data_IF_360221090204
#
_entry.id   IF_360221090204
#
_cell.length_a   1.000
_cell.length_b   1.000
_cell.length_c   1.000
_cell.angle_alpha   90.00
_cell.angle_beta   90.00
_cell.angle_gamma   90.00
#
_symmetry.space_group_name_H-M   'P 1'
#
loop_
_entity.id
_entity.type
_entity.pdbx_description
1 polymer ?
#
# COMPACT_ATOMS: atom_id res chain seq x y z
N UNK A 1 16.18 0.53 -33.04
CA UNK A 1 15.95 -0.69 -32.45
C UNK A 1 15.42 -1.38 -31.49
N UNK A 2 15.84 -0.96 -29.94
CA UNK A 2 14.74 -0.64 -28.85
C UNK A 2 13.35 -0.31 -28.84
N UNK A 3 13.28 0.92 -29.91
CA UNK A 3 11.85 1.25 -29.89
C UNK A 3 10.99 0.45 -30.40
N UNK A 4 11.33 0.01 -31.57
CA UNK A 4 11.03 -0.86 -32.60
C UNK A 4 9.91 -2.47 -31.70
N UNK A 5 11.68 -2.76 -30.67
CA UNK A 5 11.12 -4.42 -30.21
C UNK A 5 10.06 -3.70 -29.01
N UNK A 6 9.58 -2.13 -28.45
CA UNK A 6 8.81 -2.25 -27.33
C UNK A 6 7.32 -2.11 -27.83
N UNK A 7 7.27 -1.55 -29.01
CA UNK A 7 6.12 -1.61 -29.72
C UNK A 7 5.54 -2.81 -30.24
N UNK A 8 6.52 -3.88 -31.16
CA UNK A 8 6.33 -5.37 -31.07
C UNK A 8 5.72 -5.62 -29.66
N UNK A 9 6.23 -5.95 -28.89
CA UNK A 9 6.05 -6.33 -27.72
C UNK A 9 4.49 -5.98 -27.02
N UNK A 10 4.42 -4.43 -27.29
CA UNK A 10 2.86 -3.83 -26.85
C UNK A 10 1.39 -4.75 -27.57
N UNK A 11 1.99 -4.58 -28.99
CA UNK A 11 0.99 -5.32 -29.88
C UNK A 11 0.92 -6.76 -29.34
N UNK A 12 1.91 -7.70 -29.06
CA UNK A 12 1.90 -9.12 -28.80
C UNK A 12 0.71 -9.32 -27.67
N UNK A 13 1.18 -8.30 -26.64
CA UNK A 13 0.24 -8.66 -25.36
C UNK A 13 -1.18 -8.16 -25.80
N UNK A 14 -1.28 -7.09 -26.53
CA UNK A 14 -2.97 -6.85 -27.05
C UNK A 14 -3.50 -8.05 -27.41
N UNK A 15 -2.88 -8.54 -28.76
CA UNK A 15 -2.93 -9.59 -29.66
C UNK A 15 -3.70 -11.04 -27.97
N UNK A 16 -2.68 -11.10 -27.04
CA UNK A 16 -2.97 -12.17 -26.32
C UNK A 16 -4.20 -12.36 -25.63
N UNK A 17 -4.19 -10.38 -25.27
CA UNK A 17 -5.21 -10.09 -24.36
C UNK A 17 -6.75 -10.38 -25.19
N UNK A 18 -7.04 -10.13 -26.27
CA UNK A 18 -7.98 -10.06 -27.34
C UNK A 18 -8.21 -12.11 -27.10
N UNK A 19 -6.93 -12.48 -27.79
CA UNK A 19 -7.28 -14.26 -27.91
C UNK A 19 -7.62 -14.84 -26.48
N UNK A 20 -7.29 -14.91 -25.08
CA UNK A 20 -7.34 -14.82 -24.02
C UNK A 20 -8.63 -14.70 -23.68
N UNK A 21 -9.97 -13.87 -23.82
CA UNK A 21 -10.71 -13.12 -23.34
C UNK A 21 -11.75 -13.76 -24.43
N UNK A 22 -11.22 -13.86 -25.93
CA UNK A 22 -12.84 -14.90 -26.74
C UNK A 22 -12.62 -16.22 -25.78
N UNK A 23 -11.44 -16.94 -25.65
CA UNK A 23 -11.05 -18.13 -25.29
C UNK A 23 -11.79 -18.38 -24.27
N UNK A 24 -11.61 -17.53 -23.14
CA UNK A 24 -12.52 -17.82 -21.71
C UNK A 24 -14.20 -17.35 -21.59
N UNK A 25 -14.69 -16.73 -23.13
CA UNK A 25 -15.93 -15.96 -22.71
C UNK A 25 -16.31 -14.68 -22.38
N UNK A 26 -15.09 -13.77 -22.33
CA UNK A 26 -15.11 -12.54 -21.96
C UNK A 26 -15.55 -12.32 -20.03
N UNK A 27 -14.73 -13.40 -19.47
CA UNK A 27 -15.19 -13.50 -18.19
C UNK A 27 -15.18 -12.16 -17.06
N UNK A 28 -14.88 -11.10 -17.94
CA UNK A 28 -14.78 -9.69 -16.84
C UNK A 28 -15.68 -9.14 -17.07
N UNK A 29 -17.09 -9.71 -17.81
CA UNK A 29 -18.27 -8.90 -17.93
C UNK A 29 -19.62 -9.45 -17.37
N UNK A 30 -19.03 -10.64 -16.48
CA UNK A 30 -19.96 -10.94 -15.75
C UNK A 30 -19.90 -10.63 -14.16
N UNK A 31 -18.56 -9.87 -13.97
CA UNK A 31 -18.37 -9.76 -12.68
C UNK A 31 -18.25 -8.09 -12.49
N UNK A 32 -18.49 -7.68 -11.31
CA UNK A 32 -18.35 -6.45 -10.79
C UNK A 32 -17.25 -6.09 -10.45
N UNK A 33 -16.18 -5.49 -11.24
CA UNK A 33 -14.72 -5.55 -10.98
C UNK A 33 -14.38 -4.04 -10.53
N UNK A 34 -13.93 -3.97 -9.52
CA UNK A 34 -13.63 -1.92 -9.25
C UNK A 34 -11.68 -2.54 -9.15
N UNK A 35 -10.85 -1.61 -9.85
CA UNK A 35 -9.28 -1.32 -10.00
C UNK A 35 -9.11 -0.64 -8.86
N UNK A 36 -8.17 -0.54 -8.25
CA UNK A 36 -7.08 0.53 -7.53
C UNK A 36 -6.11 0.66 -8.05
N UNK A 37 -5.88 2.39 -8.40
CA UNK A 37 -4.28 2.53 -8.91
C UNK A 37 -3.48 4.18 -7.90
N UNK A 38 -2.30 3.97 -8.02
CA UNK A 38 -1.76 5.04 -6.87
C UNK A 38 -0.15 4.49 -6.59
N UNK A 39 0.20 5.14 -6.14
CA UNK A 39 1.66 4.82 -5.38
C UNK A 39 1.65 3.85 -4.24
N UNK A 40 1.00 4.91 -3.04
CA UNK A 40 0.85 3.74 -1.88
C UNK A 40 -0.90 3.28 -1.77
N UNK A 41 -1.48 2.40 -0.62
CA UNK A 41 -2.54 2.16 -0.50
C UNK A 41 -3.62 1.18 -1.03
N UNK A 42 -2.80 0.90 -2.20
CA UNK A 42 -3.88 -0.05 -3.37
C UNK A 42 -3.93 -1.31 -2.68
N UNK A 43 -2.65 -1.76 -1.97
CA UNK A 43 -3.10 -3.14 -1.44
C UNK A 43 -4.23 -3.64 0.23
N UNK A 44 -4.41 -2.15 1.07
CA UNK A 44 -5.24 -2.07 2.06
C UNK A 44 -6.93 -2.01 0.64
N UNK A 45 -7.22 -0.70 0.44
CA UNK A 45 -7.96 -0.60 -0.32
C UNK A 45 -8.83 -1.91 -0.88
N UNK A 46 -7.88 -2.47 -1.28
CA UNK A 46 -8.69 -3.82 -2.21
C UNK A 46 -8.62 -4.90 -1.56
N UNK A 47 -7.85 -4.94 -0.58
CA UNK A 47 -7.80 -5.75 0.73
C UNK A 47 -8.93 -5.85 1.56
N UNK A 48 -9.45 -4.82 2.14
CA UNK A 48 -10.44 -4.43 2.94
C UNK A 48 -11.83 -4.09 2.37
N UNK A 49 -11.87 -3.89 0.64
CA UNK A 49 -12.88 -3.68 0.07
C UNK A 49 -13.21 -5.49 0.13
N UNK A 50 -12.58 -6.07 -0.55
CA UNK A 50 -13.22 -7.25 -0.13
C UNK A 50 -13.38 -8.18 1.48
N UNK A 51 -12.66 -7.79 2.09
CA UNK A 51 -12.69 -8.38 3.20
C UNK A 51 -14.64 -7.67 3.65
N UNK A 52 -15.24 -6.26 3.41
CA UNK A 52 -16.56 -5.86 3.40
C UNK A 52 -17.25 -6.52 2.64
N UNK A 53 -16.79 -6.82 1.25
CA UNK A 53 -18.09 -7.41 0.51
C UNK A 53 -18.03 -9.10 1.06
N UNK A 54 -17.86 -9.50 1.45
CA UNK A 54 -17.67 -11.07 1.66
C UNK A 54 -18.71 -10.85 3.35
N UNK A 55 -17.89 -10.18 4.19
CA UNK A 55 -18.98 -9.99 5.20
C UNK A 55 -20.36 -9.39 5.14
N UNK A 56 -20.61 -8.84 4.06
CA UNK A 56 -22.10 -8.36 3.58
C UNK A 56 -22.50 -9.80 3.05
N UNK A 57 -21.90 -10.65 2.84
CA UNK A 57 -22.39 -12.06 2.26
C UNK A 57 -22.23 -12.06 0.52
N UNK A 58 -21.21 -11.79 -0.04
CA UNK A 58 -21.31 -11.55 -1.40
C UNK A 58 -20.24 -12.29 -1.42
N UNK A 59 -20.49 -13.27 -2.71
CA UNK A 59 -19.14 -14.07 -3.14
C UNK A 59 -17.95 -13.08 -3.64
N UNK A 60 -16.90 -12.79 -3.25
CA UNK A 60 -15.62 -12.13 -4.03
C UNK A 60 -14.37 -12.93 -4.34
N UNK A 61 -14.18 -12.26 -5.12
CA UNK A 61 -12.28 -12.39 -5.48
C UNK A 61 -11.45 -10.96 -5.42
N UNK A 62 -10.19 -11.30 -5.03
CA UNK A 62 -8.98 -10.33 -4.44
C UNK A 62 -8.11 -10.82 -5.17
N UNK A 63 -7.29 -9.66 -6.40
CA UNK A 63 -6.26 -9.59 -6.79
C UNK A 63 -5.04 -8.31 -6.51
N UNK A 64 -4.19 -8.84 -5.81
CA UNK A 64 -3.49 -7.98 -5.09
C UNK A 64 -2.10 -8.50 -5.19
N UNK A 65 -1.10 -7.92 -4.53
CA UNK A 65 0.48 -7.69 -3.92
C UNK A 65 1.18 -9.18 -3.45
N UNK A 66 0.19 -8.95 -2.50
CA UNK A 66 -0.13 -10.15 -0.89
C UNK A 66 -0.64 -11.59 -1.67
N UNK A 67 -1.88 -11.39 -2.65
CA UNK A 67 -2.05 -13.02 -2.71
C UNK A 67 -3.55 -12.70 -3.41
N UNK A 68 -4.06 -13.44 -4.40
CA UNK A 68 -4.87 -14.00 -4.82
C UNK A 68 -6.26 -14.50 -3.94
N UNK A 69 -7.69 -14.76 -3.76
CA UNK A 69 -8.15 -14.66 -3.53
C UNK A 69 -9.15 -14.81 -4.47
N UNK A 70 -9.93 -16.01 -3.97
CA UNK A 70 -11.07 -16.80 -5.22
C UNK A 70 -12.28 -17.16 -3.93
N UNK A 71 -13.39 -16.31 -3.77
CA UNK A 71 -14.02 -16.74 -2.89
C UNK A 71 -13.27 -16.89 -1.51
N UNK A 72 -13.13 -17.87 -0.71
CA UNK A 72 -12.30 -18.25 0.58
C UNK A 72 -10.63 -19.08 0.29
N UNK A 73 -10.52 -19.44 -1.24
CA UNK A 73 -9.27 -20.06 -1.67
C UNK A 73 -8.69 -19.33 -1.89
N UNK A 74 -7.04 -18.70 -1.12
CA UNK A 74 -5.43 -18.28 -1.58
C UNK A 74 -4.64 -18.76 -2.34
N UNK A 75 -4.37 -18.37 -3.14
CA UNK A 75 -3.77 -18.52 -4.32
C UNK A 75 -2.39 -17.69 -4.52
N UNK A 76 -0.96 -18.36 -4.07
CA UNK A 76 -0.06 -16.51 -4.36
C UNK A 76 0.15 -16.02 -4.90
N UNK A 77 0.70 -14.93 -4.80
CA UNK A 77 0.14 -14.13 -6.65
C UNK A 77 2.08 -14.24 -6.29
N UNK A 78 2.21 -13.88 -8.00
CA UNK A 78 3.28 -13.75 -8.89
C UNK A 78 3.66 -12.41 -9.06
N UNK A 79 2.80 -11.31 -8.67
CA UNK A 79 2.72 -9.92 -9.67
C UNK A 79 1.65 -9.04 -8.96
N UNK A 80 1.71 -8.14 -8.85
CA UNK A 80 0.55 -6.88 -8.11
C UNK A 80 -0.82 -7.39 -9.12
N UNK A 81 -0.54 -6.95 -10.63
CA UNK A 81 -1.46 -7.55 -11.20
C UNK A 81 -1.13 -8.36 -12.20
N UNK A 82 -1.39 -9.49 -12.92
CA UNK A 82 -1.10 -10.69 -13.18
C UNK A 82 -0.85 -10.32 -15.06
N UNK A 83 -0.39 -10.73 -15.77
CA UNK A 83 0.05 -11.15 -16.93
C UNK A 83 -2.13 -10.86 -17.73
N UNK A 84 -2.33 -10.40 -18.70
CA UNK A 84 -3.25 -10.56 -19.64
C UNK A 84 -4.42 -11.86 -19.32
N UNK A 85 -3.39 -13.31 -20.02
CA UNK A 85 -3.90 -14.42 -20.14
C UNK A 85 -4.08 -15.20 -18.32
N UNK A 86 -3.32 -14.90 -17.78
CA UNK A 86 -3.35 -14.97 -16.19
C UNK A 86 -4.60 -14.51 -15.53
N UNK A 87 -4.39 -13.13 -15.76
CA UNK A 87 -5.95 -12.27 -15.26
C UNK A 87 -6.95 -12.81 -15.87
N UNK A 88 -7.04 -13.18 -17.22
CA UNK A 88 -8.70 -13.58 -17.65
C UNK A 88 -8.99 -15.00 -16.91
N UNK A 89 -8.03 -15.78 -16.97
CA UNK A 89 -8.10 -16.87 -16.42
C UNK A 89 -8.61 -16.97 -14.76
N UNK A 90 -7.82 -16.40 -14.39
CA UNK A 90 -8.70 -15.63 -13.17
C UNK A 90 -9.72 -15.64 -12.79
N UNK A 91 -10.24 -14.57 -13.88
CA UNK A 91 -11.59 -14.22 -13.74
C UNK A 91 -12.56 -14.97 -14.57
N UNK A 92 -12.48 -15.74 -15.18
CA UNK A 92 -12.82 -17.18 -15.55
C UNK A 92 -13.33 -17.92 -14.44
N UNK A 93 -11.97 -18.44 -13.20
CA UNK A 93 -12.57 -19.63 -12.15
C UNK A 93 -13.16 -18.76 -11.25
N UNK A 94 -13.27 -16.94 -11.13
CA UNK A 94 -14.32 -16.16 -9.92
C UNK A 94 -15.03 -16.58 -10.35
N UNK A 95 -15.94 -16.26 -11.59
CA UNK A 95 -17.01 -16.99 -12.71
C UNK A 95 -17.75 -17.68 -11.71
N UNK A 96 -16.65 -18.80 -12.03
CA UNK A 96 -17.43 -20.59 -12.15
C UNK A 96 -17.46 -20.97 -10.43
N UNK A 97 -17.16 -20.23 -9.71
CA UNK A 97 -17.11 -20.33 -8.25
C UNK A 97 -18.25 -19.54 -8.02
N UNK A 98 -18.76 -18.58 -8.96
CA UNK A 98 -20.36 -17.63 -8.51
C UNK A 98 -19.34 -16.31 -8.07
N UNK A 99 -18.48 -15.78 -7.89
CA UNK A 99 -18.22 -14.64 -7.43
C UNK A 99 -18.76 -13.53 -8.27
N UNK A 100 -19.06 -12.32 -7.80
CA UNK A 100 -20.08 -11.46 -8.11
C UNK A 100 -19.52 -9.86 -8.19
N UNK A 101 -18.37 -9.38 -7.43
CA UNK A 101 -17.43 -8.64 -7.09
C UNK A 101 -15.77 -8.89 -7.29
N UNK A 102 -15.09 -8.32 -7.66
CA UNK A 102 -13.27 -8.39 -7.49
C UNK A 102 -13.05 -7.36 -7.50
N UNK A 103 -12.12 -7.21 -6.71
CA UNK A 103 -11.34 -6.33 -5.85
C UNK A 103 -9.92 -5.88 -6.66
N UNK A 104 -9.03 -5.32 -7.29
CA UNK A 104 -7.78 -5.64 -8.24
C UNK A 104 -7.07 -4.76 -7.91
N UNK A 105 -5.44 -4.50 -7.60
CA UNK A 105 -4.65 -3.51 -8.08
C UNK A 105 -4.14 -4.10 -9.07
N UNK A 106 -4.42 -2.76 -9.66
CA UNK A 106 -3.66 -1.78 -11.31
C UNK A 106 -2.53 -1.28 -10.96
N UNK A 107 -1.55 -2.06 -11.33
CA UNK A 107 0.08 -1.20 -10.98
C UNK A 107 0.53 -0.75 -12.47
N UNK A 108 1.12 0.72 -12.44
CA UNK A 108 1.54 1.32 -13.65
C UNK A 108 2.34 0.30 -14.69
N UNK A 109 3.36 -0.24 -14.12
CA UNK A 109 3.72 -1.51 -14.73
C UNK A 109 2.40 -2.02 -15.56
N UNK A 110 1.64 -2.84 -15.53
CA UNK A 110 0.29 -3.38 -15.91
C UNK A 110 -0.31 -2.17 -16.99
N UNK A 111 -0.47 -1.45 -16.52
CA UNK A 111 -0.87 -0.39 -17.31
C UNK A 111 -0.48 -0.22 -18.79
N UNK A 112 0.72 -0.02 -18.43
CA UNK A 112 1.97 0.33 -19.89
C UNK A 112 2.04 -0.68 -20.40
N UNK A 113 2.08 -1.94 -19.93
CA UNK A 113 1.73 -3.31 -20.70
C UNK A 113 0.76 -3.57 -21.29
N UNK A 114 -0.26 -3.03 -21.01
CA UNK A 114 -1.63 -3.31 -21.25
C UNK A 114 -1.83 -4.97 -21.08
N UNK A 115 -1.51 -4.67 -19.58
CA UNK A 115 -2.30 -6.22 -19.07
C UNK A 115 -3.54 -6.41 -18.60
N UNK A 116 -4.30 -5.00 -18.26
CA UNK A 116 -5.88 -4.95 -18.32
C UNK A 116 -6.30 -3.98 -19.44
N UNK A 117 -5.94 -4.40 -20.49
CA UNK A 117 -6.69 -3.51 -21.76
C UNK A 117 -8.04 -4.88 -21.83
N UNK A 118 -9.00 -4.08 -22.15
CA UNK A 118 -10.38 -4.88 -22.61
C UNK A 118 -11.53 -5.54 -21.08
N UNK A 119 -10.53 -5.37 -19.99
CA UNK A 119 -11.31 -5.67 -18.59
C UNK A 119 -12.79 -4.79 -18.56
N UNK A 120 -13.43 -5.72 -18.10
CA UNK A 120 -14.61 -4.64 -17.84
C UNK A 120 -15.29 -3.80 -16.26
N UNK A 121 -14.26 -2.89 -16.48
CA UNK A 121 -14.58 -2.27 -15.05
C UNK A 121 -15.50 -1.66 -14.44
N UNK A 122 -16.50 -2.07 -13.12
CA UNK A 122 -17.17 -0.78 -12.83
C UNK A 122 -17.09 0.51 -11.93
N UNK A 123 -15.77 -0.03 -11.83
CA UNK A 123 -15.20 1.74 -11.29
C UNK A 123 -13.94 1.56 -10.91
N UNK A 124 -13.32 2.64 -10.70
CA UNK A 124 -11.55 3.04 -10.37
C UNK A 124 -11.48 3.73 -9.33
N UNK A 125 -10.51 3.27 -8.33
CA UNK A 125 -9.93 4.18 -7.63
C UNK A 125 -8.63 4.88 -7.64
N UNK A 126 -8.57 5.91 -7.71
CA UNK A 126 -7.38 6.67 -7.17
C UNK A 126 -6.47 7.44 -5.92
N UNK A 127 -5.53 6.76 -5.43
CA UNK A 127 -5.32 7.14 -3.76
C UNK A 127 -4.28 8.05 -3.70
N UNK A 128 -2.95 7.96 -4.66
CA UNK A 128 -2.27 8.88 -4.63
C UNK A 128 -1.41 8.96 -5.66
N UNK A 129 -0.35 9.81 -5.63
CA UNK A 129 1.39 9.93 -6.89
C UNK A 129 2.24 10.30 -6.03
N UNK A 130 2.68 9.43 -5.47
CA UNK A 130 4.29 10.06 -5.04
C UNK A 130 5.36 9.41 -5.85
N UNK A 131 6.62 9.50 -5.11
CA UNK A 131 7.80 9.34 -6.38
C UNK A 131 8.03 7.91 -6.23
N UNK A 132 7.78 7.33 -7.40
CA UNK A 132 8.42 5.59 -7.32
C UNK A 132 8.23 5.11 -8.43
N UNK A 133 8.64 3.80 -8.89
CA UNK A 133 9.21 3.17 -10.19
C UNK A 133 9.74 4.21 -11.38
N UNK A 134 10.74 5.57 -11.09
CA UNK A 134 10.74 5.88 -12.34
C UNK A 134 12.30 5.30 -13.09
N UNK A 135 13.00 4.43 -12.30
CA UNK A 135 13.72 2.97 -13.02
C UNK A 135 13.04 2.64 -14.37
N UNK A 136 11.74 2.40 -14.44
CA UNK A 136 11.04 2.10 -15.07
C UNK A 136 10.08 3.06 -16.01
N UNK A 137 9.29 3.85 -15.35
CA UNK A 137 8.85 5.24 -16.42
C UNK A 137 9.42 6.32 -16.71
N UNK A 138 10.98 6.20 -16.21
CA UNK A 138 11.77 7.79 -17.00
C UNK A 138 11.98 8.69 -16.06
N UNK A 139 10.58 9.26 -16.08
CA UNK A 139 10.20 10.56 -15.38
C UNK A 139 8.84 10.43 -14.54
N UNK A 140 8.28 11.53 -14.19
CA UNK A 140 7.17 11.56 -13.08
C UNK A 140 6.13 11.32 -14.22
N UNK A 141 6.66 12.25 -15.04
CA UNK A 141 5.10 12.94 -16.19
C UNK A 141 4.83 11.26 -16.93
N UNK A 142 5.63 10.51 -17.43
CA UNK A 142 5.18 8.94 -18.22
C UNK A 142 5.01 7.91 -17.00
N UNK A 143 5.06 8.44 -15.65
CA UNK A 143 4.30 7.43 -14.48
C UNK A 143 2.99 8.08 -14.03
N UNK A 144 2.56 8.98 -14.21
CA UNK A 144 1.75 9.92 -14.47
C UNK A 144 0.42 9.35 -15.25
N UNK A 145 0.93 9.59 -16.40
CA UNK A 145 0.08 8.94 -18.07
C UNK A 145 -0.10 7.88 -17.82
N UNK A 146 1.07 6.74 -17.51
CA UNK A 146 0.34 5.23 -17.01
C UNK A 146 -0.51 5.22 -15.99
N UNK A 147 -0.78 5.69 -14.90
CA UNK A 147 -1.99 5.51 -14.21
C UNK A 147 -3.43 6.33 -14.93
N UNK A 148 -3.14 7.28 -15.46
CA UNK A 148 -3.87 8.07 -16.23
C UNK A 148 -4.62 7.46 -17.22
N UNK A 149 -4.19 6.17 -17.88
CA UNK A 149 -4.20 5.90 -18.82
C UNK A 149 -5.80 4.65 -18.25
N UNK A 150 -5.43 3.93 -16.81
CA UNK A 150 -6.73 3.38 -16.22
C UNK A 150 -7.88 4.26 -16.18
N UNK A 151 -7.51 5.21 -16.03
CA UNK A 151 -9.37 5.78 -15.93
C UNK A 151 -9.75 6.48 -17.41
N UNK A 152 -8.69 7.03 -18.39
CA UNK A 152 -9.34 6.29 -19.74
C UNK A 152 -10.08 5.80 -20.44
N UNK A 153 -9.81 4.24 -19.75
CA UNK A 153 -10.45 3.10 -19.96
C UNK A 153 -11.65 2.45 -19.51
N UNK A 154 -12.20 3.60 -18.54
CA UNK A 154 -13.28 3.37 -17.97
C UNK A 154 -14.62 3.53 -18.73
N UNK A 155 -15.52 2.88 -19.37
CA UNK A 155 -16.85 3.31 -19.71
C UNK A 155 -18.19 4.33 -19.13
N UNK A 156 -18.51 4.87 -19.64
CA UNK A 156 -20.10 5.80 -19.14
C UNK A 156 -20.31 5.80 -18.05
N UNK A 157 -20.87 4.22 -17.98
CA UNK A 157 -21.76 3.84 -16.62
C UNK A 157 -20.92 3.51 -15.76
N UNK A 158 -19.46 3.56 -15.62
CA UNK A 158 -18.48 3.31 -14.15
C UNK A 158 -18.34 4.23 -13.71
N UNK A 159 -17.93 4.53 -12.60
CA UNK A 159 -17.57 5.32 -11.47
C UNK A 159 -15.68 5.73 -11.24
N UNK A 160 -15.38 6.46 -11.59
CA UNK A 160 -13.92 7.06 -11.35
C UNK A 160 -13.54 7.57 -9.80
N UNK A 161 -13.04 7.39 -8.78
CA UNK A 161 -13.16 7.63 -7.63
C UNK A 161 -11.75 8.34 -7.17
N UNK A 162 -11.25 9.39 -7.08
CA UNK A 162 -10.32 10.52 -6.45
C UNK A 162 -10.24 10.96 -5.75
N UNK A 163 -8.71 11.02 -4.70
CA UNK A 163 -8.23 11.44 -3.83
C UNK A 163 -8.04 13.00 -4.03
N UNK A 164 -9.20 13.92 -3.67
CA UNK A 164 -8.85 15.46 -4.32
C UNK A 164 -7.73 16.21 -3.31
N UNK A 165 -7.36 15.93 -1.87
CA UNK A 165 -6.29 16.41 -1.61
C UNK A 165 -4.79 15.71 -2.49
N UNK A 166 -4.78 14.97 -3.02
CA UNK A 166 -3.37 14.55 -3.96
C UNK A 166 -3.28 15.44 -5.06
N UNK A 167 -2.52 16.02 -4.92
CA UNK A 167 -2.06 17.19 -6.10
C UNK A 167 -2.33 16.43 -7.59
N UNK A 168 -2.30 15.24 -7.87
CA UNK A 168 -2.82 15.01 -9.02
C UNK A 168 -3.81 14.31 -9.42
N UNK A 169 -5.01 14.45 -7.95
CA UNK A 169 -6.30 14.00 -8.07
C UNK A 169 -7.73 14.54 -8.72
N UNK A 170 -7.32 15.87 -9.28
CA UNK A 170 -8.35 16.12 -10.25
C UNK A 170 -7.63 16.23 -11.63
N UNK A 171 -6.47 16.13 -12.00
CA UNK A 171 -5.40 15.84 -13.19
C UNK A 171 -5.81 14.48 -14.01
N UNK A 172 -6.07 13.58 -13.01
CA UNK A 172 -5.19 12.06 -12.74
C UNK A 172 -7.19 11.49 -13.51
N UNK A 173 -8.72 12.73 -13.15
CA UNK A 173 -9.43 12.35 -13.69
C UNK A 173 -9.46 13.47 -14.66
N UNK A 174 -9.13 14.16 -15.77
CA UNK A 174 -9.33 15.14 -16.39
C UNK A 174 -9.34 14.84 -17.75
N UNK A 175 -10.86 14.75 -18.39
CA UNK A 175 -10.87 14.56 -20.43
C UNK A 175 -11.70 12.80 -19.86
N UNK A 176 -11.91 12.44 -18.67
CA UNK A 176 -12.29 10.57 -18.44
C UNK A 176 -13.87 10.44 -19.32
N UNK A 177 -14.24 9.51 -19.57
CA UNK A 177 -15.90 9.80 -19.54
C UNK A 177 -16.66 9.51 -18.53
N UNK A 178 -16.04 8.22 -17.88
CA UNK A 178 -16.64 7.75 -16.34
C UNK A 178 -17.35 9.10 -15.44
N UNK A 179 -17.90 8.58 -14.46
CA UNK A 179 -18.78 9.74 -13.10
C UNK A 179 -17.65 9.30 -12.47
N UNK A 180 -17.50 11.13 -12.19
CA UNK A 180 -16.43 11.75 -10.98
C UNK A 180 -16.68 12.02 -10.16
N UNK A 181 -16.20 11.39 -9.14
CA UNK A 181 -16.07 11.25 -8.02
C UNK A 181 -14.99 11.84 -7.07
N UNK A 182 -14.75 12.30 -5.89
CA UNK A 182 -13.85 12.65 -5.18
C UNK A 182 -14.34 12.48 -3.90
N UNK A 183 -13.01 12.05 -3.01
CA UNK A 183 -12.87 11.82 -1.68
C UNK A 183 -11.79 12.21 -1.12
N UNK A 184 -12.00 13.10 0.04
CA UNK A 184 -10.72 14.16 0.68
C UNK A 184 -11.04 14.71 2.13
N UNK A 185 -10.55 15.20 3.04
CA UNK A 185 -11.29 16.00 4.14
C UNK A 185 -11.22 17.71 3.62
N UNK A 186 -12.12 18.07 4.41
CA UNK A 186 -12.32 19.68 4.87
C UNK A 186 -11.06 20.26 5.07
N UNK A 187 -10.43 21.47 4.31
CA UNK A 187 -9.26 21.86 4.82
C UNK A 187 -9.06 22.75 5.92
N UNK A 188 -10.67 22.78 6.18
CA UNK A 188 -10.67 23.45 7.97
C UNK A 188 -10.99 22.28 9.26
N UNK A 189 -10.94 20.98 8.98
CA UNK A 189 -11.02 20.10 9.96
C UNK A 189 -10.08 19.47 10.12
N UNK A 190 -8.94 19.65 9.61
CA UNK A 190 -8.30 18.29 8.99
C UNK A 190 -7.57 17.52 10.29
N UNK A 191 -7.42 18.70 11.21
CA UNK A 191 -7.16 18.14 12.32
C UNK A 191 -7.07 19.69 13.17
N UNK A 192 -7.90 19.70 13.96
CA UNK A 192 -8.79 20.27 14.92
C UNK A 192 -8.76 19.22 16.59
N UNK A 193 -7.96 19.25 17.22
CA UNK A 193 -7.29 18.96 18.22
C UNK A 193 -8.47 19.37 19.15
N UNK A 194 -9.05 19.29 20.25
CA UNK A 194 -9.84 19.32 20.80
C UNK A 194 -8.83 19.15 22.22
N UNK A 195 -8.03 20.47 22.36
CA UNK A 195 -6.69 20.07 23.72
C UNK A 195 -7.96 19.54 25.10
N UNK A 196 -7.61 18.96 25.89
CA UNK A 196 -7.20 18.18 26.66
C UNK A 196 -8.66 17.20 27.32
N UNK A 197 -8.34 16.26 28.25
CA UNK A 197 -8.80 15.27 28.82
C UNK A 197 -9.77 14.39 28.18
N UNK A 198 -9.94 13.25 27.19
CA UNK A 198 -9.70 11.96 27.02
C UNK A 198 -9.32 11.01 27.55
N UNK A 199 -9.78 10.12 28.20
CA UNK A 199 -8.95 8.86 28.30
C UNK A 199 -8.36 8.36 27.03
N UNK A 200 -7.13 7.94 26.83
CA UNK A 200 -6.72 7.69 25.79
C UNK A 200 -6.89 6.06 25.27
N UNK A 201 -8.11 5.72 25.58
CA UNK A 201 -8.71 3.85 25.45
C UNK A 201 -9.29 3.57 24.24
N UNK A 202 -9.68 4.49 23.61
CA UNK A 202 -10.90 4.10 22.34
C UNK A 202 -10.12 5.00 21.18
N UNK A 203 -10.44 3.89 20.05
CA UNK A 203 -9.84 4.12 18.76
C UNK A 203 -9.23 5.25 18.07
N UNK A 204 -7.73 5.04 17.88
CA UNK A 204 -6.60 5.29 16.45
C UNK A 204 -6.99 6.60 15.70
N UNK A 205 -6.87 7.45 16.61
CA UNK A 205 -7.30 8.81 16.14
C UNK A 205 -6.18 9.56 16.84
N UNK A 206 -4.88 9.71 16.60
CA UNK A 206 -3.20 10.54 17.05
C UNK A 206 -3.76 11.45 16.15
N UNK A 207 -3.93 13.07 16.78
CA UNK A 207 -3.42 14.12 15.92
C UNK A 207 -1.87 13.61 16.07
N UNK A 208 -1.45 14.10 14.66
CA UNK A 208 -0.02 13.97 14.13
C UNK A 208 -0.11 15.56 13.93
N UNK A 209 0.57 16.63 15.00
CA UNK A 209 0.34 17.64 14.78
C UNK A 209 1.43 17.94 13.69
N UNK A 210 1.76 17.46 12.70
CA UNK A 210 2.11 18.19 11.33
C UNK A 210 1.96 19.25 10.53
N UNK A 211 2.26 20.29 10.57
CA UNK A 211 2.54 21.13 9.65
C UNK A 211 2.43 20.58 7.87
N UNK A 212 1.63 19.96 7.49
CA UNK A 212 1.45 19.46 6.28
C UNK A 212 0.43 20.81 5.58
N UNK A 213 0.56 21.59 4.48
CA UNK A 213 0.34 22.40 3.80
C UNK A 213 -0.65 21.46 2.59
N UNK A 214 -1.58 20.52 3.43
CA UNK A 214 -2.41 20.18 1.52
C UNK A 214 -3.63 20.88 2.18
N UNK A 215 -3.41 21.93 1.75
CA UNK A 215 -4.74 22.92 1.12
C UNK A 215 -5.18 21.98 -0.22
N UNK A 216 -6.36 21.79 0.03
CA UNK A 216 -7.39 21.19 -0.62
C UNK A 216 -6.39 21.92 -2.10
N UNK A 217 -5.88 21.33 -3.30
CA UNK A 217 -4.99 22.45 -4.11
C UNK A 217 -5.74 22.56 -5.57
N UNK A 218 -6.93 22.63 -5.09
CA UNK A 218 -8.16 22.46 -6.41
C UNK A 218 -9.50 23.41 -5.99
N UNK A 219 -9.66 23.67 -4.58
CA UNK A 219 -10.66 24.61 -4.31
C UNK A 219 -11.86 23.65 -4.18
N UNK A 220 -11.81 22.35 -5.09
CA UNK A 220 -12.92 21.63 -4.96
C UNK A 220 -13.54 20.99 -3.47
N UNK A 221 -14.90 21.10 -3.48
CA UNK A 221 -15.20 20.18 -1.85
C UNK A 221 -15.30 19.08 -2.72
N UNK A 222 -14.48 17.80 -1.84
CA UNK A 222 -14.88 16.17 -2.25
C UNK A 222 -16.48 16.20 -2.22
N UNK A 223 -16.96 15.08 -3.00
CA UNK A 223 -18.46 14.51 -2.61
C UNK A 223 -18.22 13.48 -1.39
N UNK A 224 -16.70 12.96 -0.90
CA UNK A 224 -16.97 12.18 0.60
C UNK A 224 -16.07 12.59 1.20
N UNK A 225 -16.87 13.18 2.24
CA UNK A 225 -15.56 14.17 3.56
C UNK A 225 -15.67 13.36 4.59
N UNK A 226 -16.59 11.92 5.37
CA UNK A 226 -17.26 11.45 6.07
C UNK A 226 -15.42 11.03 7.35
N UNK A 227 -15.72 11.11 8.59
CA UNK A 227 -14.53 10.85 9.55
C UNK A 227 -15.27 9.48 9.68
N UNK A 228 -14.31 7.92 9.40
CA UNK A 228 -14.58 6.85 9.49
C UNK A 228 -13.70 6.03 10.77
N UNK A 229 -14.44 5.69 11.48
CA UNK A 229 -14.02 5.17 12.86
C UNK A 229 -13.28 3.83 12.07
N UNK A 230 -12.15 3.46 13.00
CA UNK A 230 -11.77 2.26 12.18
C UNK A 230 -10.28 1.79 13.20
N UNK A 231 -9.87 0.59 13.07
CA UNK A 231 -8.76 0.10 13.63
C UNK A 231 -7.40 0.50 12.67
N UNK A 232 -7.62 1.21 11.39
CA UNK A 232 -6.42 1.66 10.87
C UNK A 232 -6.27 2.86 11.27
N UNK A 233 -4.66 2.37 11.53
CA UNK A 233 -4.04 3.56 12.28
C UNK A 233 -3.22 4.60 11.00
N UNK A 234 -3.01 5.77 11.36
CA UNK A 234 -2.54 6.96 10.57
C UNK A 234 -3.11 7.98 9.32
N UNK A 235 -2.77 8.67 8.77
CA UNK A 235 -3.69 9.65 8.19
C UNK A 235 -3.67 8.33 7.62
N UNK A 236 -2.71 8.37 6.25
CA UNK A 236 -2.69 7.46 5.02
C UNK A 236 -4.13 6.20 5.20
N UNK A 237 -3.92 5.99 6.09
CA UNK A 237 -4.88 4.68 6.49
C UNK A 237 -6.66 5.00 6.65
N UNK A 238 -6.47 6.97 6.79
CA UNK A 238 -7.65 7.45 7.04
C UNK A 238 -8.32 7.73 5.76
N UNK A 239 -6.89 8.01 4.63
CA UNK A 239 -7.52 7.96 3.56
C UNK A 239 -8.19 7.05 2.48
N UNK A 240 -7.64 5.72 3.05
CA UNK A 240 -7.62 4.73 2.28
C UNK A 240 -9.15 4.28 2.93
N UNK A 241 -9.72 4.04 4.50
CA UNK A 241 -10.71 4.09 4.91
C UNK A 241 -11.47 4.78 4.34
N UNK A 242 -11.33 6.10 4.08
CA UNK A 242 -12.56 7.18 3.10
C UNK A 242 -12.46 6.62 1.80
N UNK A 243 -11.55 6.39 1.53
CA UNK A 243 -11.53 5.74 0.21
C UNK A 243 -12.65 4.80 -0.47
N UNK A 244 -12.29 3.81 0.47
CA UNK A 244 -13.13 2.20 0.73
C UNK A 244 -14.39 2.39 1.03
N UNK A 245 -14.84 3.44 1.84
CA UNK A 245 -16.11 3.44 2.45
C UNK A 245 -17.28 4.36 0.97
N UNK A 246 -16.51 5.58 0.71
CA UNK A 246 -16.77 6.13 -0.75
C UNK A 246 -16.98 4.72 -2.07
N UNK A 247 -16.31 4.18 -2.09
CA UNK A 247 -16.39 3.07 -3.00
C UNK A 247 -17.44 2.22 -2.92
N UNK A 248 -17.58 1.84 -1.38
CA UNK A 248 -19.10 0.91 -0.92
C UNK A 248 -19.93 1.66 -1.12
N UNK A 249 -20.21 2.77 -1.03
CA UNK A 249 -21.42 3.47 -1.55
C UNK A 249 -21.94 3.69 -2.94
N UNK A 250 -20.55 3.73 -3.76
CA UNK A 250 -21.05 3.42 -5.09
C UNK A 250 -21.10 2.32 -5.67
N UNK A 251 -21.03 1.45 -4.96
CA UNK A 251 -21.32 -0.34 -4.94
C UNK A 251 -22.84 -0.49 -4.80
N UNK A 252 -23.75 0.74 -4.00
CA UNK A 252 -24.44 0.37 -3.84
C UNK A 252 -25.07 -0.14 -1.84
N UNK A 253 -23.81 -0.45 -1.78
CA UNK A 253 -23.79 -1.31 0.14
C UNK A 253 -24.26 0.27 0.97
N UNK A 254 -24.95 -0.84 2.11
CA UNK A 254 -25.92 -0.11 3.10
C UNK A 254 -24.98 0.18 4.07
N UNK A 255 -24.64 1.86 4.12
CA UNK A 255 -23.50 2.69 4.82
C UNK A 255 -23.14 2.25 6.27
N UNK A 256 -24.21 1.96 7.26
CA UNK A 256 -24.07 1.54 8.27
C UNK A 256 -23.89 0.35 8.73
N UNK A 257 -23.93 -0.54 7.55
CA UNK A 257 -22.91 -2.00 7.81
C UNK A 257 -21.77 -1.81 7.07
N UNK A 258 -21.21 -1.36 6.53
CA UNK A 258 -19.86 -0.82 5.94
C UNK A 258 -19.13 -0.05 7.24
N UNK A 259 -19.97 0.97 7.70
CA UNK A 259 -19.14 1.14 9.31
C UNK A 259 -19.00 0.58 9.99
N UNK A 260 -19.68 -0.28 10.35
CA UNK A 260 -20.04 -1.25 11.55
C UNK A 260 -19.04 -2.23 11.32
N UNK A 261 -18.45 -2.81 9.86
CA UNK A 261 -17.71 -3.63 9.71
C UNK A 261 -15.86 -2.85 9.41
N UNK A 262 -16.19 -1.70 9.11
CA UNK A 262 -14.76 -0.85 9.24
C UNK A 262 -14.40 -0.98 10.44
N UNK A 263 -15.35 -0.25 11.57
CA UNK A 263 -14.51 -0.18 12.68
C UNK A 263 -14.41 -1.05 13.47
N UNK A 264 -14.45 -2.70 13.16
CA UNK A 264 -13.88 -3.87 13.67
C UNK A 264 -12.84 -4.07 12.69
N UNK A 265 -12.15 -3.90 11.20
CA UNK A 265 -11.26 -4.30 10.36
C UNK A 265 -10.14 -4.10 11.22
N UNK A 266 -9.27 -5.08 10.92
CA UNK A 266 -7.99 -5.50 11.13
C UNK A 266 -7.32 -5.16 9.57
N UNK A 267 -5.83 -4.00 9.93
CA UNK A 267 -5.15 -4.19 8.67
C UNK A 267 -4.63 -5.22 7.85
N UNK A 268 -4.66 -5.18 6.52
CA UNK A 268 -3.78 -6.21 5.78
C UNK A 268 -2.35 -6.84 6.38
N UNK A 269 -2.23 -7.92 5.88
CA UNK A 269 -0.79 -8.45 6.35
C UNK A 269 0.36 -7.49 5.80
N UNK A 270 1.32 -7.14 7.06
CA UNK A 270 2.52 -6.46 6.50
C UNK A 270 2.00 -5.01 6.00
N UNK A 271 0.81 -4.45 6.07
CA UNK A 271 0.39 -3.28 5.86
C UNK A 271 0.13 -2.04 7.12
N UNK A 272 1.17 -1.49 7.95
CA UNK A 272 1.07 -1.19 9.28
C UNK A 272 -0.13 -2.11 10.53
N UNK A 273 0.38 -3.29 10.04
CA UNK A 273 -0.04 -4.69 10.60
C UNK A 273 0.93 -3.70 12.11
N UNK A 274 0.05 -4.24 13.31
CA UNK A 274 0.43 -4.16 14.29
C UNK A 274 -0.15 -5.08 15.80
N UNK A 275 0.43 -5.16 16.85
CA UNK A 275 0.16 -5.69 17.85
C UNK A 275 0.95 -4.76 19.23
N UNK A 276 0.08 -5.03 20.48
CA UNK A 276 0.57 -4.84 21.74
C UNK A 276 1.28 -6.25 22.12
N UNK A 277 2.52 -5.88 22.98
CA UNK A 277 3.22 -7.04 23.47
C UNK A 277 2.76 -6.85 25.37
N UNK A 278 3.15 -8.24 25.87
CA UNK A 278 2.83 -7.94 27.37
C UNK A 278 3.49 -6.95 27.97
N UNK A 279 4.60 -6.89 27.83
CA UNK A 279 5.24 -6.07 27.97
C UNK A 279 4.66 -4.32 28.22
N UNK A 280 3.91 -4.03 27.40
CA UNK A 280 3.26 -2.97 26.71
C UNK A 280 4.26 -2.44 25.69
N UNK A 281 4.94 -3.06 24.60
CA UNK A 281 5.65 -2.43 23.55
C UNK A 281 4.52 -2.62 22.37
N UNK A 282 4.80 -1.46 21.64
CA UNK A 282 3.80 -1.59 20.42
C UNK A 282 4.79 -2.23 19.30
N UNK A 283 4.87 -3.40 18.84
CA UNK A 283 5.18 -3.82 17.23
C UNK A 283 3.99 -3.44 16.32
N UNK A 284 4.62 -2.76 15.25
CA UNK A 284 4.54 -2.40 14.05
C UNK A 284 5.17 -3.33 12.82
N UNK A 285 4.44 -4.36 11.52
CA UNK A 285 5.67 -4.35 10.70
C UNK A 285 4.78 -4.00 9.23
N UNK A 286 5.19 -3.47 8.37
CA UNK A 286 4.96 -2.93 6.90
C UNK A 286 5.94 -3.25 6.16
N UNK A 287 5.16 -3.19 4.85
CA UNK A 287 6.25 -3.29 3.78
C UNK A 287 7.15 -2.31 3.08
N UNK A 288 6.70 -0.94 3.91
CA UNK A 288 7.36 0.18 3.31
C UNK A 288 9.10 -0.05 2.82
N UNK A 289 9.46 0.18 1.42
CA UNK A 289 10.28 -0.08 1.27
C UNK A 289 11.29 1.06 0.17
N UNK A 290 10.42 1.90 0.42
CA UNK A 290 10.52 3.26 -0.90
C UNK A 290 11.00 4.25 0.10
N UNK A 291 11.55 5.38 -0.17
CA UNK A 291 11.95 6.79 0.67
C UNK A 291 10.28 6.90 1.35
N UNK A 292 9.26 7.58 0.45
CA UNK A 292 8.06 8.10 0.43
C UNK A 292 7.07 7.18 1.65
N UNK A 293 7.18 5.58 1.64
CA UNK A 293 6.90 4.90 2.26
C UNK A 293 7.08 4.94 3.28
N UNK A 294 8.66 4.86 3.64
CA UNK A 294 9.22 4.49 5.12
C UNK A 294 8.87 5.87 5.90
N UNK A 295 8.72 7.31 5.11
CA UNK A 295 8.83 8.40 5.35
C UNK A 295 6.95 8.51 6.35
N UNK A 296 6.42 7.52 5.65
CA UNK A 296 5.03 7.91 5.39
C UNK A 296 4.33 6.86 6.95
N UNK A 297 5.39 5.60 7.16
CA UNK A 297 5.46 4.70 7.64
C UNK A 297 5.66 5.39 9.53
N UNK A 298 6.49 5.66 9.30
CA UNK A 298 7.57 6.65 10.49
C UNK A 298 6.72 7.75 11.20
N UNK A 299 6.49 8.63 10.10
CA UNK A 299 5.16 10.22 10.74
C UNK A 299 4.37 9.68 11.28
N UNK A 300 3.97 8.37 10.84
CA UNK A 300 2.49 8.05 11.35
C UNK A 300 2.70 7.32 12.90
N UNK A 301 4.04 6.55 12.78
CA UNK A 301 4.52 5.93 14.23
C UNK A 301 4.45 6.93 15.17
N UNK A 302 5.14 8.21 14.57
CA UNK A 302 5.48 9.20 15.66
C UNK A 302 4.19 10.20 16.10
N UNK A 303 3.29 10.49 15.03
CA UNK A 303 2.01 10.37 15.40
C UNK A 303 1.20 9.84 17.02
N UNK A 304 1.30 8.49 16.71
CA UNK A 304 0.58 7.69 17.76
C UNK A 304 1.73 7.19 19.29
N UNK A 305 2.74 8.06 18.74
CA UNK A 305 3.92 8.12 19.78
C UNK A 305 3.05 8.93 21.41
N UNK A 306 3.56 8.20 22.50
CA UNK A 306 3.18 8.92 23.46
C UNK A 306 4.35 9.41 24.08
N UNK A 307 4.15 10.68 25.13
CA UNK A 307 5.54 11.15 25.56
C UNK A 307 6.18 10.30 26.29
N UNK A 308 7.88 10.63 26.37
CA UNK A 308 8.96 10.13 26.81
C UNK A 308 9.06 8.81 26.18
N UNK A 309 7.97 8.40 24.88
CA UNK A 309 8.42 6.88 24.68
C UNK A 309 9.12 6.86 23.64
N UNK A 310 10.07 6.08 22.94
CA UNK A 310 10.63 5.90 21.60
C UNK A 310 10.16 5.25 20.21
N UNK A 311 11.00 5.74 19.39
CA UNK A 311 10.46 4.80 17.90
C UNK A 311 11.97 4.18 17.74
N UNK A 312 11.98 2.62 17.94
CA UNK A 312 12.97 1.99 17.59
C UNK A 312 12.44 1.33 15.94
N UNK A 313 12.95 1.88 15.13
CA UNK A 313 12.93 1.43 13.82
C UNK A 313 13.94 0.05 13.12
N UNK A 314 13.69 -0.80 12.84
CA UNK A 314 14.37 -1.92 11.66
C UNK A 314 14.22 -1.89 10.04
N UNK A 315 15.29 -1.58 9.89
CA UNK A 315 15.13 -1.85 8.56
C UNK A 315 16.28 -2.40 7.27
N UNK A 316 15.99 -2.39 5.66
CA UNK A 316 16.74 -2.39 5.34
C UNK A 316 16.36 -2.11 3.50
N UNK A 317 17.63 -2.23 2.65
CA UNK A 317 16.88 -2.08 1.21
C UNK A 317 17.58 -3.29 0.38
N UNK A 318 16.50 -3.79 -0.32
CA UNK A 318 17.15 -4.64 -1.15
C UNK A 318 18.09 -4.70 -2.26
N UNK A 319 18.76 -6.09 -2.41
CA UNK A 319 20.18 -5.91 -3.01
C UNK A 319 19.62 -6.22 -4.47
N UNK A 320 20.08 -5.89 -5.61
CA UNK A 320 19.95 -5.90 -7.47
C UNK A 320 19.02 -5.13 -7.55
N UNK A 321 18.46 -4.36 -6.94
CA UNK A 321 17.74 -2.86 -6.50
C UNK A 321 18.04 -1.25 -7.09
N UNK A 322 17.51 -0.70 -7.36
CA UNK A 322 17.60 0.60 -7.41
C UNK A 322 18.73 1.11 -5.78
N UNK A 323 20.12 1.63 -6.08
CA UNK A 323 20.67 2.14 -4.98
C UNK A 323 20.40 3.45 -4.62
N UNK A 324 20.50 3.95 -5.50
CA UNK A 324 20.42 5.47 -5.31
C UNK A 324 19.19 5.82 -4.32
N UNK A 325 18.16 5.08 -3.87
CA UNK A 325 17.25 5.05 -2.60
C UNK A 325 17.92 4.96 -1.41
N UNK A 326 19.01 4.18 -1.13
CA UNK A 326 19.37 2.98 -0.09
C UNK A 326 19.77 4.84 1.03
N UNK A 327 20.50 5.79 0.40
CA UNK A 327 21.27 6.93 1.51
C UNK A 327 19.96 7.60 1.81
N UNK A 328 19.34 7.73 1.16
CA UNK A 328 17.66 8.48 1.35
C UNK A 328 17.33 7.74 2.45
N UNK A 329 16.72 6.59 1.94
CA UNK A 329 16.17 5.96 2.88
C UNK A 329 16.50 5.65 4.20
N UNK A 330 18.07 6.11 4.44
CA UNK A 330 19.37 5.84 6.06
C UNK A 330 18.30 7.25 6.78
N UNK A 331 18.85 8.15 5.60
CA UNK A 331 18.30 9.79 6.32
C UNK A 331 16.74 9.91 6.60
N UNK A 332 16.20 9.27 6.28
CA UNK A 332 14.63 9.34 6.83
C UNK A 332 14.66 8.92 7.83
N UNK A 333 15.09 7.04 7.71
CA UNK A 333 14.93 6.55 9.06
C UNK A 333 15.28 7.24 10.23
N UNK A 334 16.79 7.71 9.96
CA UNK A 334 17.51 8.01 11.27
C UNK A 334 16.57 9.65 11.91
N UNK A 335 16.29 10.37 11.27
CA UNK A 335 15.58 11.58 11.33
C UNK A 335 14.58 11.50 12.11
N UNK A 336 13.07 10.43 11.48
CA UNK A 336 12.14 10.26 12.21
C UNK A 336 12.07 8.92 13.19
N UNK A 337 13.20 8.32 14.00
CA UNK A 337 13.49 7.75 14.72
C UNK A 337 14.29 8.17 15.99
N UNK A 338 13.90 7.51 17.37
CA UNK A 338 15.36 7.71 18.16
C UNK A 338 16.19 6.98 18.10
N UNK A 339 16.07 5.27 17.97
CA UNK A 339 16.73 4.46 17.48
C UNK A 339 16.84 3.92 15.85
N UNK A 340 17.58 4.05 15.02
CA UNK A 340 17.23 3.45 13.59
C UNK A 340 18.52 1.83 13.80
N UNK A 341 18.04 0.86 13.46
CA UNK A 341 18.63 -0.35 13.38
C UNK A 341 18.80 -1.00 11.87
N UNK A 342 19.80 -0.95 11.18
CA UNK A 342 20.13 -0.89 9.65
C UNK A 342 20.54 -2.47 9.50
N UNK A 343 19.65 -3.26 8.79
CA UNK A 343 20.00 -4.70 8.53
C UNK A 343 19.33 -4.87 6.82
N UNK A 344 19.69 -6.15 6.63
CA UNK A 344 19.29 -6.69 5.91
C UNK A 344 17.81 -6.59 5.27
N UNK A 345 17.34 -6.86 4.04
CA UNK A 345 16.09 -6.62 3.69
C UNK A 345 16.05 -8.35 2.17
N UNK A 346 15.98 -8.76 0.99
CA UNK A 346 16.56 -9.03 0.49
C UNK A 346 17.70 -8.93 -0.31
N UNK A 347 19.09 -9.55 0.03
CA UNK A 347 20.35 -8.81 -0.37
C UNK A 347 20.70 -9.50 -2.12
N UNK A 348 19.92 -10.80 -2.37
CA UNK A 348 19.99 -11.35 -3.06
C UNK A 348 20.95 -11.70 -3.63
N UNK A 349 21.89 -11.06 -4.63
CA UNK A 349 23.14 -11.10 -4.96
C UNK A 349 24.84 -10.43 -4.66
N UNK A 350 23.86 -9.18 -4.09
CA UNK A 350 24.76 -8.23 -3.31
C UNK A 350 25.46 -8.54 -1.98
N UNK A 351 26.73 -7.78 -1.31
CA UNK A 351 26.65 -8.39 -0.15
C UNK A 351 26.29 -7.63 1.02
N UNK A 352 25.42 -7.78 1.70
CA UNK A 352 24.45 -7.02 2.79
C UNK A 352 25.20 -5.71 3.29
N UNK A 353 26.39 -6.36 3.92
CA UNK A 353 27.06 -5.07 4.61
C UNK A 353 27.51 -3.82 3.55
N UNK A 354 27.75 -3.91 2.36
CA UNK A 354 27.68 -3.27 1.47
C UNK A 354 26.55 -2.67 1.61
N UNK A 355 25.35 -3.04 1.25
CA UNK A 355 23.71 -2.71 1.13
C UNK A 355 23.83 -1.89 2.51
N UNK A 356 24.13 -2.17 3.56
CA UNK A 356 24.12 -1.13 4.78
C UNK A 356 24.69 -0.28 4.53
N UNK A 357 26.22 0.05 4.49
CA UNK A 357 26.95 1.00 4.16
C UNK A 357 26.74 2.22 3.77
N UNK A 358 25.72 1.92 2.54
CA UNK A 358 25.38 2.68 1.21
C UNK A 358 24.29 3.08 1.95
N UNK A 359 23.77 3.05 2.83
CA UNK A 359 22.36 3.66 3.88
C UNK A 359 23.01 4.51 4.61
N UNK A 360 24.37 4.55 4.74
CA UNK A 360 24.61 5.34 5.92
C UNK A 360 25.89 6.60 5.33
N UNK A 361 25.73 6.82 4.34
CA UNK A 361 26.05 8.18 2.92
C UNK A 361 25.42 8.98 3.06
N UNK A 362 26.15 10.36 3.54
CA UNK A 362 25.73 11.13 3.80
C UNK A 362 24.96 11.81 5.30
N UNK A 363 24.97 10.88 6.19
CA UNK A 363 24.77 10.86 7.41
C UNK A 363 25.66 11.64 8.25
N UNK A 364 25.42 12.53 8.85
CA UNK A 364 26.65 13.12 9.93
C UNK A 364 26.76 12.89 11.08
N UNK A 365 28.04 12.53 11.61
CA UNK A 365 28.47 11.99 13.26
C UNK A 365 27.23 11.88 14.15
N UNK A 366 26.40 12.73 14.23
CA UNK A 366 25.41 12.87 15.17
C UNK A 366 23.74 11.67 14.97
N UNK A 367 23.91 12.30 13.52
CA UNK A 367 23.08 10.82 12.85
C UNK A 367 23.15 9.16 13.28
N UNK A 368 24.68 9.38 13.15
CA UNK A 368 25.35 8.02 13.32
C UNK A 368 25.00 7.30 14.67
N UNK A 369 25.17 8.50 15.97
CA UNK A 369 24.88 8.00 17.08
C UNK A 369 23.64 7.44 17.61
N UNK A 370 22.59 7.54 16.22
CA UNK A 370 21.39 6.88 16.56
C UNK A 370 21.25 5.66 15.58
N UNK A 371 22.54 5.36 14.83
CA UNK A 371 22.41 3.95 14.14
C UNK A 371 23.22 2.98 14.75
N UNK A 372 22.43 1.81 14.78
CA UNK A 372 22.95 0.16 14.80
C UNK A 372 22.74 -0.27 13.89
N UNK A 373 24.17 -1.06 13.32
CA UNK A 373 23.72 -2.16 11.97
C UNK A 373 24.56 -3.53 12.56
N UNK A 374 23.89 -4.39 12.11
CA UNK A 374 22.88 -5.67 12.44
C UNK A 374 22.27 -6.32 11.37
N UNK A 375 23.73 -6.61 10.09
CA UNK A 375 23.37 -7.74 8.88
C UNK A 375 22.43 -8.75 9.31
N UNK A 376 22.47 -9.57 10.16
CA UNK A 376 21.23 -10.54 9.97
C UNK A 376 20.43 -9.93 10.68
N UNK A 377 18.85 -9.60 10.43
CA UNK A 377 17.91 -9.29 10.46
C UNK A 377 17.26 -10.09 11.41
N UNK A 378 16.53 -11.09 11.95
CA UNK A 378 16.86 -11.55 13.35
C UNK A 378 17.38 -11.16 14.56
N UNK A 379 18.78 -11.26 14.04
CA UNK A 379 19.31 -10.27 15.75
C UNK A 379 19.00 -8.91 15.66
N UNK A 380 18.75 -8.35 14.60
CA UNK A 380 18.60 -6.74 14.22
C UNK A 380 16.98 -6.95 15.20
N UNK A 381 15.92 -7.40 14.80
CA UNK A 381 14.78 -7.52 15.57
C UNK A 381 15.03 -7.82 17.07
N UNK A 382 16.22 -8.98 17.39
CA UNK A 382 15.70 -9.13 19.22
C UNK A 382 16.85 -7.95 19.57
N UNK A 383 17.38 -7.03 18.69
CA UNK A 383 18.22 -6.10 19.72
C UNK A 383 17.06 -4.84 19.80
N UNK A 384 16.10 -4.83 18.82
CA UNK A 384 15.34 -3.93 19.14
C UNK A 384 14.40 -4.17 20.25
N UNK A 385 14.11 -5.53 20.27
CA UNK A 385 13.13 -5.70 21.63
C UNK A 385 14.19 -5.16 22.82
N UNK A 386 15.17 -5.96 22.85
CA UNK A 386 16.43 -5.86 23.38
C UNK A 386 16.16 -4.40 24.57
N UNK A 387 16.27 -3.31 23.48
CA UNK A 387 16.33 -1.74 24.14
C UNK A 387 14.62 -1.04 23.74
N UNK A 388 13.93 -1.97 23.45
CA UNK A 388 12.52 -1.75 23.71
C UNK A 388 12.13 -1.59 25.23
N UNK A 389 11.24 -0.43 25.84
CA UNK A 389 10.79 -0.31 27.12
C UNK A 389 8.81 0.08 27.04
N UNK A 390 8.47 -0.23 28.30
CA UNK A 390 6.54 -0.12 28.19
C UNK A 390 6.78 1.01 27.39
N UNK A 391 5.26 1.20 26.38
CA UNK A 391 5.12 2.16 25.59
C UNK A 391 6.02 2.94 24.26
N UNK A 392 7.20 1.71 24.16
CA UNK A 392 7.85 2.24 23.03
C UNK A 392 7.39 1.71 21.62
N UNK A 393 7.64 2.10 20.60
CA UNK A 393 7.42 1.87 19.26
C UNK A 393 8.54 0.80 18.70
N UNK A 394 8.16 -0.63 18.29
CA UNK A 394 9.01 -0.67 17.57
C UNK A 394 8.35 -1.00 15.71
N UNK A 395 9.29 -0.49 14.93
CA UNK A 395 8.85 -0.65 13.72
C UNK A 395 9.53 -1.20 12.39
N UNK A 396 9.58 -2.55 11.90
CA UNK A 396 10.31 -3.59 11.40
C UNK A 396 9.54 -3.18 9.71
N UNK A 397 10.25 -2.35 8.78
CA UNK A 397 9.61 -2.25 7.51
C UNK A 397 10.64 -2.59 6.29
N UNK A 398 10.07 -2.89 5.24
CA UNK A 398 10.60 -3.25 3.92
C UNK A 398 10.15 -4.74 3.72
N UNK A 399 9.90 -5.97 4.48
CA UNK A 399 9.13 -7.32 3.78
C UNK A 399 8.17 -7.38 4.34
N UNK A 400 7.50 -6.30 5.04
CA UNK A 400 5.58 -6.58 4.85
C UNK A 400 5.36 -7.73 5.29
N UNK A 401 4.26 -8.43 4.30
CA UNK A 401 3.53 -9.83 3.97
C UNK A 401 4.78 -10.44 3.64
N UNK A 402 5.67 -10.35 3.05
CA UNK A 402 7.09 -11.28 2.61
C UNK A 402 7.08 -12.49 3.66
N UNK A 403 7.35 -13.94 3.71
CA UNK A 403 7.25 -14.72 4.55
C UNK A 403 8.80 -15.52 4.10
N UNK A 404 9.71 -14.36 3.37
CA UNK A 404 10.70 -15.20 3.06
C UNK A 404 12.08 -14.01 2.91
N UNK A 405 12.90 -14.85 2.97
CA UNK A 405 14.41 -13.79 2.67
C UNK A 405 15.23 -14.66 1.28
N UNK A 406 15.80 -13.69 0.72
CA UNK A 406 16.73 -14.03 -0.48
C UNK A 406 18.03 -13.95 -0.39
N UNK A 407 19.08 -14.89 -0.06
CA UNK A 407 20.20 -14.36 0.34
C UNK A 407 21.24 -15.31 -0.40
N UNK A 408 22.37 -14.87 -1.33
CA UNK A 408 22.93 -15.29 -2.45
C UNK A 408 22.07 -16.45 -3.32
N UNK A 409 20.85 -16.25 -3.62
CA UNK A 409 19.80 -16.92 -4.53
C UNK A 409 19.04 -18.22 -3.84
N UNK A 410 19.26 -18.04 -2.50
CA UNK A 410 18.80 -18.98 -1.23
C UNK A 410 17.45 -18.27 -0.90
N UNK A 411 16.32 -18.82 -0.82
CA UNK A 411 15.25 -18.44 -0.63
C UNK A 411 14.94 -19.18 0.95
N UNK A 412 15.09 -18.59 2.00
CA UNK A 412 14.50 -19.08 3.00
C UNK A 412 12.94 -18.77 3.98
N UNK A 413 12.16 -19.15 4.54
CA UNK A 413 11.40 -18.75 5.49
C UNK A 413 11.83 -17.96 6.61
N UNK A 414 11.25 -16.53 6.33
CA UNK A 414 11.63 -15.46 7.51
C UNK A 414 10.55 -14.13 6.92
N UNK A 415 9.95 -14.14 8.40
CA UNK A 415 8.50 -13.21 8.23
C UNK A 415 8.76 -12.64 9.62
N UNK A 416 8.17 -11.10 9.16
CA UNK A 416 9.37 -10.15 10.59
C UNK A 416 8.01 -10.12 11.56
N UNK A 417 6.79 -10.37 11.55
CA UNK A 417 6.00 -10.28 12.20
C UNK A 417 6.06 -11.50 13.02
N UNK A 418 6.36 -12.94 12.87
CA UNK A 418 6.37 -14.25 13.75
C UNK A 418 7.97 -13.97 14.57
N UNK A 419 9.12 -13.37 13.49
CA UNK A 419 10.41 -13.04 14.43
C UNK A 419 9.40 -12.15 15.45
N UNK A 420 8.60 -11.21 15.39
CA UNK A 420 8.44 -10.27 16.25
C UNK A 420 8.18 -10.96 17.65
N UNK A 421 6.95 -11.15 17.67
CA UNK A 421 5.95 -11.85 18.19
C UNK A 421 7.27 -13.14 19.06
N UNK A 422 8.08 -13.72 18.31
CA UNK A 422 8.93 -14.87 18.84
C UNK A 422 9.89 -14.04 20.05
N UNK A 423 10.12 -12.63 19.75
CA UNK A 423 11.45 -12.16 20.53
C UNK A 423 10.54 -11.48 21.73
N UNK A 424 9.45 -11.19 21.56
CA UNK A 424 8.30 -10.24 22.53
C UNK A 424 8.03 -10.99 23.66
N UNK A 425 7.86 -12.48 23.55
CA UNK A 425 7.19 -13.70 23.86
C UNK A 425 7.75 -13.62 25.07
#
# INVERSE_FOLDING_TARGET
>A
MKLLTKKFKTIWWRIKSVVARYYYGNPSKKLKIVGVTGTNGKTTTVTILYKITTALGYKAGLISTVENIIVAEKIPATMTTPDSVSLTKLFAEMVSKGCEYVFMEVSSHALDQGRVNGVNFVGGIFTNLTHDHLDYHKNFENYFLAKKRFFQMLPLSAFALSNADDSYGEKILEGIKARKFFYGFPARNAFSTPASNASRNDAGWADAGGKNNSSNSSGREPDFSEKIETKLLGDFNAYNALAIFSASKLLGFREEKVKEILKNIEPPRGRFEYFTSDSGVLAIVDYAHTPDALENVLRTANGIKKENTKIISVFGCGGDRDPYKRPVMGKIGVINSDIAIFTSDNPRGENPDAIIEQMKINLSQEDLQKVKTISNRREAIKEAVKLAQNGDIILVAGKGHEDYQIIKGVKSHFDDMEELKRALA
#
